data_IF_242715251996
#
_entry.id   IF_242715251996
#
_cell.length_a   1.000
_cell.length_b   1.000
_cell.length_c   1.000
_cell.angle_alpha   90.00
_cell.angle_beta   90.00
_cell.angle_gamma   90.00
#
_symmetry.space_group_name_H-M   'P 1'
#
loop_
_entity.id
_entity.type
_entity.pdbx_description
1 polymer ?
#
# COMPACT_ATOMS: atom_id res chain seq x y z
N UNK A 1 6.49 -4.58 -15.72
CA UNK A 1 7.23 -5.00 -14.24
C UNK A 1 6.22 -5.48 -13.21
N UNK A 2 4.52 -5.07 -13.30
CA UNK A 2 3.84 -5.74 -12.54
C UNK A 2 3.98 -7.23 -12.72
N UNK A 3 3.75 -7.53 -13.95
CA UNK A 3 3.61 -9.53 -14.39
C UNK A 3 4.69 -9.95 -14.51
N UNK A 4 5.72 -9.03 -14.83
CA UNK A 4 6.92 -9.48 -14.44
C UNK A 4 7.38 -9.86 -13.37
N UNK A 5 7.45 -9.50 -12.15
CA UNK A 5 7.07 -9.30 -10.95
C UNK A 5 6.06 -10.75 -10.18
N UNK A 6 5.06 -10.49 -10.61
CA UNK A 6 4.57 -11.54 -9.90
C UNK A 6 4.84 -12.57 -10.94
N UNK A 7 5.53 -13.13 -12.35
CA UNK A 7 5.81 -13.91 -12.39
C UNK A 7 7.01 -14.71 -12.33
N UNK A 8 8.00 -13.24 -11.82
CA UNK A 8 9.44 -14.13 -10.89
C UNK A 8 9.30 -14.39 -9.61
N UNK A 9 8.37 -14.05 -8.98
CA UNK A 9 7.78 -14.09 -7.90
C UNK A 9 6.66 -15.79 -7.21
N UNK A 10 5.90 -16.07 -8.83
CA UNK A 10 5.46 -17.47 -8.69
C UNK A 10 6.91 -18.67 -9.17
N UNK A 11 7.59 -18.54 -9.99
CA UNK A 11 8.36 -19.29 -10.30
C UNK A 11 9.63 -19.83 -9.59
N UNK A 12 9.69 -18.25 -8.15
CA UNK A 12 10.18 -18.33 -6.90
C UNK A 12 9.51 -19.97 -5.81
N UNK A 13 8.94 -19.76 -6.19
CA UNK A 13 7.26 -19.94 -4.55
C UNK A 13 6.40 -21.69 -4.63
N UNK A 14 6.33 -21.43 -6.42
CA UNK A 14 5.03 -22.13 -6.58
C UNK A 14 6.07 -23.58 -7.14
N UNK A 15 5.95 -24.41 -5.85
CA UNK A 15 6.61 -25.85 -6.23
C UNK A 15 5.53 -26.76 -7.01
N UNK A 16 5.48 -27.31 -8.06
CA UNK A 16 5.12 -28.73 -8.33
C UNK A 16 4.13 -28.04 -9.87
N UNK A 17 3.29 -27.40 -10.09
CA UNK A 17 3.05 -26.56 -11.52
C UNK A 17 4.08 -25.51 -12.21
N UNK A 18 4.46 -26.02 -13.59
CA UNK A 18 5.29 -25.11 -14.24
C UNK A 18 4.44 -23.83 -14.09
N UNK A 19 4.78 -22.71 -13.89
CA UNK A 19 4.11 -21.59 -13.86
C UNK A 19 4.07 -20.71 -15.21
N UNK A 20 4.69 -21.36 -15.81
CA UNK A 20 4.51 -20.42 -17.31
C UNK A 20 3.57 -21.45 -18.18
N UNK A 21 3.56 -22.66 -17.98
CA UNK A 21 2.60 -23.95 -18.68
C UNK A 21 1.02 -23.40 -17.81
N UNK A 22 0.64 -23.45 -16.69
CA UNK A 22 -0.78 -23.71 -15.91
C UNK A 22 -1.02 -22.42 -15.17
N UNK A 23 0.19 -21.46 -15.01
CA UNK A 23 -0.45 -20.09 -14.55
C UNK A 23 -0.71 -18.90 -15.61
N UNK A 24 -1.67 -18.38 -15.62
CA UNK A 24 -2.12 -17.26 -16.77
C UNK A 24 -2.12 -15.71 -15.56
N UNK A 25 -1.42 -15.07 -16.00
CA UNK A 25 -1.67 -13.84 -15.31
C UNK A 25 -2.37 -12.78 -16.35
N UNK A 26 -3.36 -12.38 -15.96
CA UNK A 26 -4.21 -10.99 -16.74
C UNK A 26 -4.21 -10.17 -16.14
N UNK A 27 -3.42 -8.80 -17.08
CA UNK A 27 -3.28 -7.61 -16.52
C UNK A 27 -4.87 -7.05 -16.45
N UNK A 28 -5.34 -6.45 -14.99
CA UNK A 28 -6.92 -6.26 -15.17
C UNK A 28 -6.60 -4.45 -15.11
N UNK A 29 -5.83 -4.07 -15.04
CA UNK A 29 -5.45 -2.50 -15.82
C UNK A 29 -5.35 -2.16 -17.48
N UNK A 30 -5.80 -1.06 -17.60
CA UNK A 30 -5.53 -0.55 -18.86
C UNK A 30 -4.24 0.36 -19.29
N UNK A 31 -3.54 0.44 -19.89
CA UNK A 31 -2.41 1.29 -20.01
C UNK A 31 -3.42 3.18 -19.65
N UNK A 32 -1.90 3.69 -18.79
CA UNK A 32 -2.03 5.16 -18.31
C UNK A 32 -2.94 4.77 -16.87
N UNK A 33 -3.68 3.61 -16.55
CA UNK A 33 -4.44 3.75 -15.38
C UNK A 33 -3.72 4.09 -13.98
N UNK A 34 -2.26 3.65 -14.27
CA UNK A 34 -1.87 4.09 -12.92
C UNK A 34 -1.27 5.78 -12.81
N UNK A 35 -1.00 6.03 -14.12
CA UNK A 35 -1.13 8.13 -14.19
C UNK A 35 -2.36 8.53 -14.06
N UNK A 36 -3.55 8.21 -14.22
CA UNK A 36 -4.75 8.50 -13.99
C UNK A 36 -5.36 8.44 -12.26
N UNK A 37 -4.65 7.46 -11.74
CA UNK A 37 -4.67 7.23 -10.24
C UNK A 37 -3.71 7.96 -9.76
N UNK A 38 -2.15 8.19 -10.10
CA UNK A 38 -1.41 9.25 -9.28
C UNK A 38 -1.69 10.83 -9.36
N UNK A 39 -3.13 11.31 -10.31
CA UNK A 39 -3.61 11.96 -10.90
C UNK A 39 -4.31 13.15 -9.63
N UNK A 40 -4.01 14.41 -9.62
CA UNK A 40 -4.32 15.53 -8.45
C UNK A 40 -5.96 15.13 -8.46
N UNK A 41 -6.56 15.25 -7.66
CA UNK A 41 -8.24 15.07 -7.48
C UNK A 41 -8.32 16.56 -8.02
N UNK A 42 -9.87 16.41 -8.77
CA UNK A 42 -10.25 17.82 -9.43
C UNK A 42 -11.63 18.21 -8.24
N UNK A 43 -11.40 19.62 -7.94
CA UNK A 43 -12.65 20.24 -7.14
C UNK A 43 -13.69 19.91 -7.59
N UNK A 44 -15.05 19.37 -7.24
CA UNK A 44 -16.43 19.26 -7.33
C UNK A 44 -16.64 21.16 -7.33
N UNK A 45 -18.05 21.58 -8.00
CA UNK A 45 -18.32 23.04 -8.09
C UNK A 45 -18.31 23.84 -7.13
N UNK A 46 -18.26 22.91 -5.75
CA UNK A 46 -18.41 23.33 -4.03
C UNK A 46 -16.88 23.34 -3.38
N UNK A 47 -16.10 22.74 -4.29
CA UNK A 47 -14.87 22.46 -3.51
C UNK A 47 -14.82 20.98 -3.39
N UNK A 48 -13.78 21.01 -2.39
CA UNK A 48 -13.39 19.65 -1.37
C UNK A 48 -13.97 18.96 -0.22
N UNK A 49 -14.92 19.92 -0.09
CA UNK A 49 -16.28 19.58 1.02
C UNK A 49 -16.77 18.49 1.31
N UNK A 50 -16.73 17.61 2.14
CA UNK A 50 -17.90 16.92 1.72
C UNK A 50 -18.72 16.35 3.06
N UNK A 51 -20.08 16.82 2.81
CA UNK A 51 -21.09 17.29 3.76
C UNK A 51 -21.00 15.78 4.80
N UNK A 52 -21.21 14.82 4.11
CA UNK A 52 -21.15 13.21 5.05
C UNK A 52 -19.75 13.12 5.47
N UNK A 53 -18.35 13.05 5.37
CA UNK A 53 -17.27 12.99 5.98
C UNK A 53 -16.98 14.29 7.42
N UNK A 54 -17.91 15.60 6.94
CA UNK A 54 -17.73 16.77 7.67
C UNK A 54 -16.28 17.52 7.18
N UNK A 55 -15.37 16.94 6.50
CA UNK A 55 -14.07 17.42 6.09
C UNK A 55 -13.93 17.68 4.62
N UNK A 56 -12.79 17.98 4.08
CA UNK A 56 -12.29 17.99 3.04
C UNK A 56 -11.89 16.52 2.36
N UNK A 57 -12.59 16.20 1.67
CA UNK A 57 -12.05 14.79 1.12
C UNK A 57 -12.26 14.87 -0.40
N UNK A 58 -10.71 14.63 -0.65
CA UNK A 58 -9.99 14.14 -2.07
C UNK A 58 -10.07 13.31 -2.90
N UNK A 59 -10.92 13.19 -3.94
CA UNK A 59 -11.14 11.95 -4.58
C UNK A 59 -10.79 11.68 -6.00
N UNK A 60 -10.43 10.97 -6.50
CA UNK A 60 -10.25 10.35 -7.58
C UNK A 60 -10.40 8.78 -8.12
N UNK A 61 -10.82 8.46 -9.86
CA UNK A 61 -10.71 7.19 -9.59
C UNK A 61 -11.44 6.13 -8.93
N UNK A 62 -12.42 6.71 -7.72
CA UNK A 62 -13.31 6.23 -6.56
C UNK A 62 -12.18 6.15 -5.52
N UNK A 63 -11.46 6.63 -5.37
CA UNK A 63 -10.02 6.49 -4.39
C UNK A 63 -10.17 7.92 -3.50
N UNK A 64 -9.71 7.58 -2.26
CA UNK A 64 -9.39 9.40 -1.85
C UNK A 64 -8.02 8.83 -1.85
N UNK A 65 -7.47 10.58 -2.22
CA UNK A 65 -6.16 11.04 -2.49
C UNK A 65 -5.83 11.30 -0.91
N UNK A 66 -4.24 11.55 -0.78
CA UNK A 66 -3.77 11.93 0.20
C UNK A 66 -4.23 13.69 0.16
N UNK A 67 -4.29 13.98 1.41
CA UNK A 67 -4.84 15.43 2.15
C UNK A 67 -4.84 15.80 3.50
N UNK A 68 -4.95 16.95 3.87
CA UNK A 68 -4.47 17.50 5.10
C UNK A 68 -5.42 16.45 5.95
N UNK A 69 -6.78 15.98 5.98
CA UNK A 69 -7.06 15.22 6.37
C UNK A 69 -7.33 13.92 6.54
N UNK A 70 -6.60 13.71 5.27
CA UNK A 70 -6.41 12.52 5.54
C UNK A 70 -4.69 12.12 4.68
N UNK A 71 -4.10 12.56 5.73
CA UNK A 71 -2.42 12.63 5.17
C UNK A 71 -2.07 10.92 5.40
N UNK A 72 -1.69 10.00 4.40
CA UNK A 72 -1.43 8.95 3.71
C UNK A 72 -0.09 9.27 2.92
N UNK A 73 1.16 8.68 3.05
CA UNK A 73 2.03 8.36 1.60
C UNK A 73 2.48 9.48 1.16
N UNK A 74 2.95 9.78 -0.04
CA UNK A 74 3.30 10.73 -1.06
C UNK A 74 1.76 11.14 -1.25
N UNK A 75 2.11 12.24 -1.87
CA UNK A 75 1.03 13.67 -2.62
C UNK A 75 0.31 12.69 -3.74
N UNK A 76 0.73 11.73 -4.56
CA UNK A 76 0.40 10.95 -5.33
C UNK A 76 -0.21 9.80 -4.67
N UNK A 77 0.04 9.00 -3.91
CA UNK A 77 -0.72 8.13 -2.86
C UNK A 77 -2.42 8.07 -2.94
N UNK A 78 -2.90 7.48 -3.12
CA UNK A 78 -4.31 7.13 -3.35
C UNK A 78 -4.98 6.00 -2.00
N UNK A 79 -6.49 5.68 -1.58
CA UNK A 79 -6.50 4.63 -1.27
C UNK A 79 -8.12 4.45 -0.30
N UNK A 80 -8.29 3.99 0.52
CA UNK A 80 -9.33 4.13 1.12
C UNK A 80 -9.39 4.07 2.56
N UNK A 81 -10.14 5.43 3.04
CA UNK A 81 -9.74 5.05 4.44
C UNK A 81 -11.37 4.32 5.07
N UNK A 82 -11.71 3.33 5.80
CA UNK A 82 -12.41 2.06 6.04
C UNK A 82 -12.95 2.76 7.54
N UNK A 83 -14.91 2.61 8.15
CA UNK A 83 -15.68 2.70 9.01
C UNK A 83 -14.99 1.99 10.06
N UNK A 84 -14.87 2.74 11.29
CA UNK A 84 -14.08 1.48 12.10
C UNK A 84 -12.77 1.57 12.48
N UNK A 85 -11.86 2.61 11.07
CA UNK A 85 -10.35 2.58 11.24
C UNK A 85 -9.78 1.95 10.28
N UNK A 86 -9.91 0.48 9.72
CA UNK A 86 -9.65 -0.06 8.79
C UNK A 86 -8.86 1.08 7.59
N UNK A 87 -7.88 0.59 6.82
CA UNK A 87 -7.45 1.52 5.26
C UNK A 87 -7.02 0.68 4.75
N UNK A 88 -6.73 1.28 3.75
CA UNK A 88 -5.69 0.56 2.55
C UNK A 88 -5.41 1.75 1.63
N UNK A 89 -3.81 2.03 1.45
CA UNK A 89 -3.31 2.59 0.11
C UNK A 89 -2.64 1.99 -0.32
N UNK A 90 -2.26 2.72 -1.79
CA UNK A 90 -0.89 2.55 -2.33
C UNK A 90 0.08 4.05 -2.56
N UNK A 91 0.95 3.94 -2.61
CA UNK A 91 1.80 5.04 -3.31
C UNK A 91 2.94 4.83 -4.04
N UNK A 92 2.51 5.34 -5.45
CA UNK A 92 3.56 4.64 -6.61
C UNK A 92 4.93 6.12 -5.82
N UNK A 93 5.05 6.63 -5.66
CA UNK A 93 6.94 6.99 -5.35
C UNK A 93 7.15 6.25 -4.51
N UNK A 94 7.02 5.77 -3.68
CA UNK A 94 7.75 4.54 -2.71
C UNK A 94 7.40 3.15 -3.31
N UNK A 95 6.53 2.96 -4.03
CA UNK A 95 6.74 1.57 -4.57
C UNK A 95 5.92 0.87 -3.58
N UNK A 96 5.25 1.22 -2.47
CA UNK A 96 4.50 0.34 -1.32
C UNK A 96 2.66 0.46 -1.25
N UNK A 97 2.67 -0.69 -0.86
CA UNK A 97 1.29 -0.74 -0.70
C UNK A 97 1.10 -1.13 0.91
N UNK A 98 0.33 -0.69 1.64
CA UNK A 98 -0.21 -0.62 2.72
C UNK A 98 -1.72 -0.81 3.14
N UNK A 99 -1.96 -2.12 3.73
CA UNK A 99 -3.56 -2.02 4.37
C UNK A 99 -3.28 -2.47 6.37
N UNK A 100 -4.47 -2.34 6.70
CA UNK A 100 -4.55 -2.28 8.08
C UNK A 100 -6.00 -2.83 8.20
N UNK A 101 -6.65 -3.55 8.78
CA UNK A 101 -7.98 -4.48 9.30
C UNK A 101 -8.03 -4.35 10.63
N UNK A 102 -9.18 -3.91 11.02
CA UNK A 102 -9.59 -4.25 12.51
C UNK A 102 -11.14 -4.92 12.48
N UNK A 103 -11.35 -6.05 13.53
CA UNK A 103 -12.38 -5.94 14.36
C UNK A 103 -13.03 -5.34 15.56
N UNK A 104 -12.37 -4.42 15.67
CA UNK A 104 -12.98 -2.95 17.13
C UNK A 104 -12.72 -1.89 15.99
N UNK A 105 -13.99 -1.34 16.09
CA UNK A 105 -14.60 -0.07 15.46
C UNK A 105 -13.74 0.86 16.49
N UNK A 106 -13.30 1.91 15.70
CA UNK A 106 -13.10 3.17 16.23
C UNK A 106 -13.91 4.04 15.85
N UNK A 107 -14.31 5.38 16.85
CA UNK A 107 -15.10 6.31 16.75
C UNK A 107 -14.84 7.21 15.12
N UNK A 108 -13.46 7.25 14.74
CA UNK A 108 -12.53 8.17 14.03
C UNK A 108 -13.03 7.40 12.47
N UNK A 109 -13.20 8.17 11.39
CA UNK A 109 -13.12 7.46 9.71
C UNK A 109 -11.86 7.48 9.53
N UNK A 110 -11.67 8.91 9.70
CA UNK A 110 -10.25 9.87 9.69
C UNK A 110 -9.10 9.59 10.70
N UNK A 111 -7.99 9.62 10.42
CA UNK A 111 -6.97 9.64 11.44
C UNK A 111 -6.89 9.35 12.56
N UNK A 112 -7.57 8.01 12.73
CA UNK A 112 -7.60 7.32 14.22
C UNK A 112 -6.60 7.67 14.68
N UNK A 113 -6.04 7.08 16.11
CA UNK A 113 -4.94 6.92 16.49
C UNK A 113 -4.02 6.36 16.40
N UNK A 114 -4.53 4.95 15.48
CA UNK A 114 -4.21 3.57 14.95
C UNK A 114 -3.34 3.65 14.48
N UNK A 115 -4.91 4.30 13.09
CA UNK A 115 -3.82 4.72 11.70
C UNK A 115 -2.71 5.84 11.81
N UNK A 116 -2.69 6.92 12.66
CA UNK A 116 -1.68 7.90 12.93
C UNK A 116 -0.42 7.01 13.24
N UNK A 117 -0.37 6.06 14.28
CA UNK A 117 0.83 5.41 14.54
C UNK A 117 1.38 4.19 13.71
N UNK A 118 0.48 3.76 12.77
CA UNK A 118 0.76 2.57 12.01
C UNK A 118 1.80 3.34 10.63
N UNK A 119 1.00 4.77 10.56
CA UNK A 119 1.92 5.72 9.64
C UNK A 119 3.00 6.29 9.78
N UNK A 120 3.23 6.48 11.22
CA UNK A 120 4.57 6.82 11.67
C UNK A 120 5.84 5.63 11.53
N UNK A 121 4.96 4.19 12.15
CA UNK A 121 5.63 3.32 11.77
C UNK A 121 6.21 2.91 10.55
N UNK A 122 5.44 2.93 9.43
CA UNK A 122 5.63 2.87 8.23
C UNK A 122 7.12 3.59 7.41
N UNK A 123 6.71 4.84 7.99
CA UNK A 123 7.42 6.08 7.60
C UNK A 123 8.82 5.71 8.13
N UNK A 124 8.98 5.19 9.62
CA UNK A 124 10.42 5.32 10.22
C UNK A 124 11.07 3.68 9.33
N UNK A 125 10.09 2.61 9.10
CA UNK A 125 10.65 1.57 8.14
C UNK A 125 11.41 2.35 6.46
N UNK A 126 10.11 2.64 6.08
CA UNK A 126 11.09 3.61 4.78
C UNK A 126 12.43 4.77 5.05
N UNK A 127 12.30 5.42 6.06
CA UNK A 127 13.59 5.64 6.14
C UNK A 127 14.72 4.75 6.53
N UNK A 128 14.43 4.14 6.93
CA UNK A 128 15.97 3.08 7.19
C UNK A 128 16.10 2.02 6.24
N UNK A 129 15.36 1.67 5.12
CA UNK A 129 15.62 1.29 4.48
C UNK A 129 16.42 2.12 2.73
N UNK A 130 17.08 2.31 2.10
CA UNK A 130 17.26 3.10 0.94
C UNK A 130 16.73 1.68 -0.31
N UNK A 131 16.40 2.46 -1.32
CA UNK A 131 15.64 1.85 -2.16
C UNK A 131 16.16 0.92 -2.97
N UNK A 132 17.61 0.31 -3.02
CA UNK A 132 18.29 -0.37 -3.67
C UNK A 132 18.06 -2.33 -3.40
N UNK A 133 17.21 -2.54 -2.30
CA UNK A 133 17.48 -3.62 -2.26
C UNK A 133 15.70 -3.60 -2.83
N UNK A 134 15.78 -4.53 -3.80
CA UNK A 134 14.49 -4.91 -4.74
C UNK A 134 13.77 -5.75 -4.03
N UNK A 135 12.38 -5.96 -3.65
CA UNK A 135 11.15 -6.51 -2.71
C UNK A 135 12.00 -8.09 -3.07
N UNK A 136 12.07 -8.82 -3.85
CA UNK A 136 12.82 -10.22 -3.79
C UNK A 136 13.78 -10.59 -3.00
N UNK A 137 14.65 -9.39 -1.65
CA UNK A 137 15.42 -9.96 -0.91
C UNK A 137 14.90 -10.44 0.37
N UNK A 138 13.06 -9.78 0.53
CA UNK A 138 12.70 -9.97 2.14
C UNK A 138 12.75 -11.30 2.62
N UNK A 139 12.84 -12.82 1.81
CA UNK A 139 12.85 -13.74 1.65
C UNK A 139 14.63 -14.30 2.23
N UNK A 140 15.40 -13.88 1.50
CA UNK A 140 16.54 -14.18 1.55
C UNK A 140 17.21 -13.59 3.39
N UNK A 141 17.08 -12.37 3.84
CA UNK A 141 17.70 -11.78 4.39
C UNK A 141 16.69 -12.32 5.54
N UNK A 142 15.19 -12.95 5.75
CA UNK A 142 14.77 -13.16 6.68
C UNK A 142 15.19 -14.74 7.22
N UNK A 143 15.72 -15.54 6.10
CA UNK A 143 16.34 -16.78 6.56
C UNK A 143 17.59 -16.76 7.09
N UNK A 144 18.25 -15.81 6.82
CA UNK A 144 19.94 -15.40 7.13
C UNK A 144 19.69 -14.66 8.59
N UNK A 145 18.35 -13.83 8.71
CA UNK A 145 18.11 -13.33 10.71
C UNK A 145 17.81 -14.12 11.32
N UNK A 146 16.94 -14.84 10.88
CA UNK A 146 15.91 -16.16 11.41
C UNK A 146 17.39 -17.38 12.09
N UNK A 147 18.31 -17.92 10.96
CA UNK A 147 19.50 -18.59 11.03
C UNK A 147 20.81 -18.05 12.41
N UNK A 148 20.90 -16.66 12.43
CA UNK A 148 21.94 -16.07 13.00
C UNK A 148 21.23 -16.01 14.37
N UNK A 149 20.23 -15.79 14.75
CA UNK A 149 19.12 -16.01 16.08
C UNK A 149 19.26 -17.51 16.81
N UNK A 150 19.09 -18.14 16.00
CA UNK A 150 19.11 -19.98 16.66
C UNK A 150 20.58 -20.17 16.94
N UNK A 151 21.79 -19.27 16.50
CA UNK A 151 23.11 -19.70 16.74
C UNK A 151 23.86 -19.38 17.87
N UNK A 152 22.94 -18.35 18.06
CA UNK A 152 23.20 -17.27 19.27
C UNK A 152 22.99 -17.62 21.11
N UNK A 153 22.14 -18.84 20.71
CA UNK A 153 20.72 -19.04 22.11
C UNK A 153 21.03 -20.87 22.21
N UNK A 154 22.37 -21.46 21.59
CA UNK A 154 22.98 -22.94 22.86
C UNK A 154 24.24 -22.64 22.83
#
# INVERSE_FOLDING_TARGET
>A
MAVEGSRSWLRANLHGPDAERHVRLHVLTRPGSLEALKAPALPSANGFYDDGIRAEAQFSMGFMKSSREWPVGSPSAFGAPGAGGSLAFADPETGIAFAYVTNRMSAKVLCSARDQALQRALASVLACRPRDECIGSIDAQRASQCAMRVHQSG
#
